data_IF_864273705227
#
_entry.id   IF_864273705227
#
_cell.length_a   1.000
_cell.length_b   1.000
_cell.length_c   1.000
_cell.angle_alpha   90.00
_cell.angle_beta   90.00
_cell.angle_gamma   90.00
#
_symmetry.space_group_name_H-M   'P 1'
#
loop_
_entity.id
_entity.type
_entity.pdbx_description
1 polymer ?
#
# COMPACT_ATOMS: atom_id res chain seq x y z
N UNK A 1 10.71 6.32 -17.39
CA UNK A 1 11.05 6.34 -16.12
C UNK A 1 12.39 6.69 -15.41
N UNK A 2 13.27 5.96 -16.64
CA UNK A 2 14.51 5.91 -16.07
C UNK A 2 14.97 7.49 -16.71
N UNK A 3 14.43 8.00 -17.10
CA UNK A 3 15.07 9.35 -16.93
C UNK A 3 14.45 10.51 -15.88
N UNK A 4 13.01 10.26 -15.78
CA UNK A 4 12.50 11.14 -14.51
C UNK A 4 13.21 10.67 -13.20
N UNK A 5 14.03 10.01 -12.77
CA UNK A 5 14.55 9.52 -11.85
C UNK A 5 15.87 10.20 -11.72
N UNK A 6 16.42 10.33 -13.10
CA UNK A 6 17.39 11.22 -13.67
C UNK A 6 17.57 12.44 -13.44
N UNK A 7 17.04 12.69 -14.17
CA UNK A 7 16.28 14.58 -13.92
C UNK A 7 16.14 14.69 -12.66
N UNK A 8 15.80 14.23 -11.86
CA UNK A 8 15.40 14.83 -10.42
C UNK A 8 16.64 13.99 -9.88
N UNK A 9 17.58 14.06 -10.23
CA UNK A 9 19.19 14.15 -9.34
C UNK A 9 19.02 12.53 -9.00
N UNK A 10 18.56 11.75 -8.93
CA UNK A 10 19.08 10.62 -8.91
C UNK A 10 20.16 9.85 -9.59
N UNK A 11 21.05 9.26 -8.57
CA UNK A 11 22.61 8.45 -9.23
C UNK A 11 21.75 7.42 -9.99
N UNK A 12 22.58 6.69 -10.79
CA UNK A 12 22.38 5.41 -11.66
C UNK A 12 22.34 4.24 -9.99
N UNK A 13 22.76 4.01 -9.76
CA UNK A 13 22.39 3.06 -8.90
C UNK A 13 21.17 3.39 -8.03
N UNK A 14 20.60 4.49 -7.34
CA UNK A 14 19.61 4.62 -6.84
C UNK A 14 18.35 4.50 -8.08
N UNK A 15 18.53 5.30 -9.16
CA UNK A 15 17.59 5.19 -10.27
C UNK A 15 17.07 3.72 -10.68
N UNK A 16 18.36 2.72 -10.15
CA UNK A 16 18.23 1.48 -10.87
C UNK A 16 17.39 0.75 -9.35
N UNK A 17 17.51 1.16 -8.16
CA UNK A 17 16.84 0.59 -7.04
C UNK A 17 15.11 1.18 -6.93
N UNK A 18 15.33 2.46 -7.28
CA UNK A 18 13.60 3.06 -7.24
C UNK A 18 13.32 2.83 -8.36
N UNK A 19 13.58 2.28 -9.48
CA UNK A 19 12.61 1.52 -10.45
C UNK A 19 12.14 0.11 -10.15
N UNK A 20 13.28 -0.69 -9.65
CA UNK A 20 13.14 -1.91 -8.96
C UNK A 20 11.56 -1.73 -7.57
N UNK A 21 12.24 -0.93 -6.69
CA UNK A 21 11.10 -0.60 -6.01
C UNK A 21 9.51 -0.10 -6.00
N UNK A 22 9.32 0.57 -6.87
CA UNK A 22 8.15 1.00 -7.36
C UNK A 22 7.25 0.10 -7.96
N UNK A 23 8.09 -0.91 -9.34
CA UNK A 23 7.43 -1.34 -9.81
C UNK A 23 7.28 -2.62 -9.24
N UNK A 24 8.08 -3.06 -8.45
CA UNK A 24 7.39 -4.57 -7.22
C UNK A 24 6.30 -4.10 -6.64
N UNK A 25 6.17 -2.78 -6.38
CA UNK A 25 5.13 -2.24 -5.21
C UNK A 25 3.67 -2.15 -6.33
N UNK A 26 4.01 -1.83 -7.48
CA UNK A 26 2.81 -1.52 -8.24
C UNK A 26 1.96 -3.01 -8.49
N UNK A 27 3.27 -3.50 -9.32
CA UNK A 27 3.05 -5.08 -9.43
C UNK A 27 2.73 -5.41 -8.37
N UNK A 28 2.47 -5.87 -7.04
CA UNK A 28 2.40 -6.78 -6.00
C UNK A 28 0.76 -6.38 -5.59
N UNK A 29 0.73 -4.97 -5.62
CA UNK A 29 -0.53 -4.27 -5.05
C UNK A 29 -1.71 -4.78 -6.13
N UNK A 30 -1.10 -4.76 -7.48
CA UNK A 30 -2.16 -5.22 -8.92
C UNK A 30 -2.55 -6.51 -8.11
N UNK A 31 -1.61 -7.14 -8.38
CA UNK A 31 -1.79 -8.61 -8.15
C UNK A 31 -2.79 -9.24 -6.76
N UNK A 32 -2.57 -8.36 -5.69
CA UNK A 32 -3.19 -8.44 -4.37
C UNK A 32 -4.96 -8.09 -4.48
N UNK A 33 -5.16 -6.75 -5.45
CA UNK A 33 -6.17 -6.50 -6.06
C UNK A 33 -7.17 -7.42 -6.88
N UNK A 34 -6.19 -8.52 -8.02
CA UNK A 34 -6.76 -9.83 -8.39
C UNK A 34 -7.67 -10.39 -8.29
N UNK A 35 -6.68 -10.62 -6.65
CA UNK A 35 -6.85 -11.96 -5.68
C UNK A 35 -7.81 -11.51 -4.59
N UNK A 36 -8.52 -10.41 -4.36
CA UNK A 36 -9.65 -10.28 -3.49
C UNK A 36 -10.88 -10.76 -4.04
N UNK A 37 -11.68 -11.61 -2.96
CA UNK A 37 -12.63 -12.10 -3.26
C UNK A 37 -14.37 -11.23 -3.50
N UNK A 38 -13.70 -9.94 -3.69
CA UNK A 38 -14.84 -9.33 -3.89
C UNK A 38 -14.01 -7.82 -5.01
N UNK A 39 -15.31 -7.20 -5.65
CA UNK A 39 -15.21 -5.61 -6.20
C UNK A 39 -16.13 -4.84 -5.78
N UNK A 40 -16.66 -4.74 -5.23
CA UNK A 40 -17.59 -3.57 -4.78
C UNK A 40 -16.99 -3.50 -3.12
N UNK A 41 -17.37 -1.85 -2.31
CA UNK A 41 -16.96 -1.60 -1.27
C UNK A 41 -18.17 -2.55 -0.52
N UNK A 42 -19.55 -2.57 -1.42
CA UNK A 42 -20.63 -3.64 -0.55
C UNK A 42 -19.78 -5.30 0.13
N UNK A 43 -19.44 -5.56 -0.91
CA UNK A 43 -19.49 -6.88 -0.62
C UNK A 43 -18.25 -7.07 0.18
N UNK A 44 -17.14 -6.18 0.19
CA UNK A 44 -15.75 -6.08 1.15
C UNK A 44 -16.57 -6.03 2.15
N UNK A 45 -17.47 -4.81 2.91
CA UNK A 45 -18.31 -4.57 3.80
C UNK A 45 -18.59 -5.67 4.43
N UNK A 46 -19.42 -7.00 3.55
CA UNK A 46 -20.18 -7.88 4.02
C UNK A 46 -19.15 -9.39 4.51
N UNK A 47 -17.93 -9.28 3.54
CA UNK A 47 -16.91 -10.08 4.38
C UNK A 47 -16.74 -9.46 5.70
N UNK A 48 -16.18 -8.52 5.57
CA UNK A 48 -15.37 -8.00 6.39
C UNK A 48 -16.16 -8.33 7.95
N UNK A 49 -17.17 -8.15 7.84
CA UNK A 49 -18.60 -8.83 9.18
C UNK A 49 -18.48 -10.13 9.53
N UNK A 50 -18.55 -10.72 8.35
CA UNK A 50 -18.24 -12.00 8.37
C UNK A 50 -17.41 -12.50 9.46
N UNK A 51 -15.58 -11.97 8.49
CA UNK A 51 -14.95 -11.89 9.21
C UNK A 51 -14.19 -12.01 10.57
N UNK A 52 -14.73 -10.38 11.59
CA UNK A 52 -14.73 -9.74 12.44
C UNK A 52 -15.83 -10.89 13.99
N UNK A 53 -16.81 -11.52 12.81
CA UNK A 53 -17.43 -12.59 14.09
C UNK A 53 -16.84 -13.71 14.14
N UNK A 54 -15.93 -14.13 12.78
CA UNK A 54 -15.37 -15.39 13.15
C UNK A 54 -13.66 -15.28 13.87
N UNK A 55 -13.53 -14.10 14.10
CA UNK A 55 -11.83 -13.08 14.91
C UNK A 55 -12.13 -12.87 16.01
N UNK A 56 -13.52 -12.82 16.54
CA UNK A 56 -13.79 -12.51 18.25
C UNK A 56 -13.94 -13.87 18.63
N UNK A 57 -14.65 -14.67 17.79
CA UNK A 57 -14.75 -16.32 18.04
C UNK A 57 -13.46 -16.68 18.57
N UNK A 58 -12.66 -16.41 17.83
CA UNK A 58 -11.44 -16.83 17.53
C UNK A 58 -10.34 -16.58 18.34
N UNK A 59 -10.76 -15.08 19.31
CA UNK A 59 -9.88 -14.72 19.95
C UNK A 59 -8.70 -13.70 19.52
N UNK A 60 -8.35 -13.06 18.19
CA UNK A 60 -8.03 -12.38 17.82
C UNK A 60 -8.13 -11.16 17.42
N UNK A 61 -8.13 -10.23 19.07
CA UNK A 61 -8.34 -9.09 19.05
C UNK A 61 -8.02 -7.71 18.77
N UNK A 62 -6.72 -8.24 18.12
CA UNK A 62 -6.16 -6.94 17.58
C UNK A 62 -6.60 -6.68 15.93
N UNK A 63 -6.97 -8.37 15.34
CA UNK A 63 -6.96 -8.31 13.51
C UNK A 63 -8.62 -8.03 13.91
N UNK A 64 -9.53 -8.35 15.26
CA UNK A 64 -10.89 -7.70 14.76
C UNK A 64 -10.98 -6.38 14.93
N UNK A 65 -10.01 -5.53 16.29
CA UNK A 65 -9.98 -3.67 16.08
C UNK A 65 -9.55 -3.36 14.57
N UNK A 66 -9.28 -4.04 13.91
CA UNK A 66 -8.27 -3.43 12.66
C UNK A 66 -9.90 -3.44 11.56
N UNK A 67 -10.05 -5.10 11.59
CA UNK A 67 -11.34 -5.18 10.78
C UNK A 67 -12.70 -4.04 10.97
N UNK A 68 -12.96 -4.05 12.50
CA UNK A 68 -14.04 -3.14 12.82
C UNK A 68 -13.80 -1.42 12.61
N UNK A 69 -12.48 -0.96 12.78
CA UNK A 69 -12.41 0.44 12.98
C UNK A 69 -11.89 0.55 11.90
N UNK A 70 -11.17 0.01 11.16
CA UNK A 70 -10.27 0.27 9.97
C UNK A 70 -11.53 0.09 8.62
N UNK A 71 -11.44 -1.08 8.75
CA UNK A 71 -12.09 -2.23 7.21
C UNK A 71 -13.62 -1.81 7.05
N UNK A 72 -14.19 -1.84 7.57
CA UNK A 72 -15.87 -1.25 8.16
C UNK A 72 -15.92 -0.37 7.97
N UNK A 73 -14.78 0.98 8.21
CA UNK A 73 -15.47 2.18 8.42
C UNK A 73 -15.77 2.22 6.54
N UNK A 74 -16.91 3.82 6.63
CA UNK A 74 -17.41 4.10 6.02
C UNK A 74 -16.34 4.52 4.91
N UNK A 75 -16.76 4.66 3.20
CA UNK A 75 -15.47 5.33 2.68
C UNK A 75 -14.39 4.11 2.33
N UNK A 76 -14.26 3.13 3.19
CA UNK A 76 -12.72 2.46 2.97
C UNK A 76 -13.00 1.51 1.71
N UNK A 77 -11.73 1.91 0.91
CA UNK A 77 -11.45 1.21 -0.20
C UNK A 77 -9.89 0.45 -0.40
N UNK A 78 -9.80 -0.76 -0.91
CA UNK A 78 -8.76 -1.01 -1.25
C UNK A 78 -7.85 -0.38 -1.81
N UNK A 79 -7.88 0.03 -2.39
CA UNK A 79 -7.50 0.81 -3.76
C UNK A 79 -6.95 1.94 -3.05
N UNK A 80 -7.14 2.80 -2.10
CA UNK A 80 -6.90 4.11 -1.64
C UNK A 80 -5.49 3.57 -0.56
N UNK A 81 -5.25 2.74 0.05
CA UNK A 81 -3.77 2.01 0.52
C UNK A 81 -2.96 2.04 -0.49
N UNK A 82 -3.25 1.81 -1.64
CA UNK A 82 -2.11 2.17 -2.72
C UNK A 82 -1.09 3.33 -2.72
N UNK A 83 -2.23 4.46 -2.96
CA UNK A 83 -2.12 5.86 -2.66
C UNK A 83 -0.83 6.39 -1.70
N UNK A 84 -1.81 6.14 0.08
CA UNK A 84 -0.82 6.14 0.93
C UNK A 84 0.74 5.54 0.98
N UNK A 85 0.68 4.08 0.32
CA UNK A 85 2.14 3.43 0.07
C UNK A 85 2.57 3.95 -0.82
N UNK A 86 2.34 4.39 -1.76
CA UNK A 86 3.16 5.17 -2.99
C UNK A 86 3.76 6.29 -2.49
N UNK A 87 3.09 6.70 -1.57
CA UNK A 87 3.34 8.48 -1.05
C UNK A 87 4.64 7.68 0.14
N UNK A 88 4.86 6.56 0.92
CA UNK A 88 5.65 6.54 1.86
C UNK A 88 6.64 6.30 0.89
N UNK A 89 7.02 5.42 -0.32
CA UNK A 89 7.88 5.47 -1.37
C UNK A 89 8.31 6.40 -2.05
N UNK A 90 7.66 6.90 -2.10
CA UNK A 90 8.40 8.42 -3.30
C UNK A 90 9.02 9.23 -2.29
N UNK A 91 8.12 9.28 -0.71
CA UNK A 91 8.91 10.17 0.10
C UNK A 91 10.39 9.66 0.27
N UNK A 92 10.19 8.55 1.14
CA UNK A 92 11.55 7.72 1.12
C UNK A 92 12.62 7.24 0.16
N UNK A 93 12.53 7.26 -1.59
CA UNK A 93 13.22 7.55 -2.40
C UNK A 93 13.55 9.22 -2.28
N UNK A 94 12.91 10.07 -2.47
CA UNK A 94 13.47 11.28 -2.23
C UNK A 94 14.43 12.08 -1.20
N UNK A 95 14.07 11.03 -0.01
CA UNK A 95 15.36 11.15 0.97
C UNK A 95 16.38 11.05 0.98
N UNK A 96 16.26 9.61 -0.14
CA UNK A 96 17.30 8.73 -0.37
C UNK A 96 18.87 8.90 -1.45
N UNK A 97 18.30 10.79 -1.74
CA UNK A 97 19.11 11.69 -2.58
C UNK A 97 20.26 11.92 -2.34
N UNK A 98 21.30 11.89 -3.11
CA UNK A 98 22.55 12.81 -2.49
C UNK A 98 22.29 14.09 -1.51
N UNK A 99 21.61 15.05 -2.48
CA UNK A 99 21.29 16.34 -1.78
C UNK A 99 20.96 16.62 -0.61
N UNK A 100 19.62 15.32 -0.46
CA UNK A 100 19.31 15.18 1.29
C UNK A 100 20.40 15.04 2.47
N UNK A 101 21.07 13.79 1.68
CA UNK A 101 22.11 13.65 2.58
C UNK A 101 23.59 14.51 3.03
N UNK A 102 23.58 15.95 2.12
CA UNK A 102 24.26 16.99 2.14
C UNK A 102 24.19 17.87 2.71
N UNK A 103 22.97 17.70 3.36
CA UNK A 103 22.37 19.07 4.02
C UNK A 103 22.49 18.98 5.29
#
# INVERSE_FOLDING_TARGET
MLGTFRNAGFSLPLTARAIAAVDSYIYGFAMQEKTLPFSTEEEAAAMAQIMLAQLAMAEYPYLAELTAKHVLQPGYNFSSEFDFGLDLLLDGLDRARPEHTQA
#
